data_IF_970778380676
#
_entry.id   IF_970778380676
#
_cell.length_a   1.000
_cell.length_b   1.000
_cell.length_c   1.000
_cell.angle_alpha   90.00
_cell.angle_beta   90.00
_cell.angle_gamma   90.00
#
_symmetry.space_group_name_H-M   'P 1'
#
loop_
_entity.id
_entity.type
_entity.pdbx_description
1 polymer ?
#
# COMPACT_ATOMS: atom_id res chain seq x y z
N UNK A 1 -10.01 -0.69 10.89
CA UNK A 1 -8.75 -1.76 10.36
C UNK A 1 -8.44 -1.11 8.75
N UNK A 2 -7.51 -1.14 8.66
CA UNK A 2 -6.72 -0.67 6.97
C UNK A 2 -6.15 -1.46 6.50
N UNK A 3 -6.10 -1.85 5.28
CA UNK A 3 -5.42 -2.26 3.77
C UNK A 3 -5.13 -1.37 3.61
N UNK A 4 -3.59 -1.43 3.25
CA UNK A 4 -2.50 -0.71 2.69
C UNK A 4 -1.69 -1.49 1.41
N UNK A 5 -2.07 -1.09 0.34
CA UNK A 5 -1.27 -1.36 -1.00
C UNK A 5 -0.36 -1.02 -1.28
N UNK A 6 1.45 -1.48 -0.68
CA UNK A 6 1.92 -1.12 -0.71
C UNK A 6 2.69 -1.23 -2.74
N UNK A 7 2.99 0.15 -3.18
CA UNK A 7 3.49 -0.49 -4.48
C UNK A 7 2.90 0.38 -5.29
N UNK A 8 2.97 0.60 -6.70
CA UNK A 8 2.23 1.13 -7.41
C UNK A 8 0.70 2.00 -7.53
N UNK A 9 -0.14 1.00 -6.58
CA UNK A 9 -0.94 1.41 -6.25
C UNK A 9 -1.26 2.84 -5.34
N UNK A 10 -0.26 3.38 -4.85
CA UNK A 10 0.22 4.17 -4.08
C UNK A 10 0.24 5.68 -5.11
N UNK A 11 0.13 5.43 -6.38
CA UNK A 11 0.18 6.43 -6.99
C UNK A 11 -1.53 7.18 -7.26
N UNK A 12 -1.82 7.95 -6.43
CA UNK A 12 -2.97 8.97 -7.17
C UNK A 12 -2.93 9.43 -8.22
N UNK A 13 -4.00 9.16 -8.85
CA UNK A 13 -4.57 9.38 -10.24
C UNK A 13 -5.50 10.50 -10.21
N UNK A 14 -5.63 11.87 -11.45
CA UNK A 14 -6.46 12.72 -11.68
C UNK A 14 -6.88 12.81 -12.60
N UNK A 15 -8.16 12.53 -13.55
CA UNK A 15 -8.80 12.85 -14.50
C UNK A 15 -8.59 14.42 -14.55
N UNK A 16 -8.13 14.63 -15.80
CA UNK A 16 -7.50 16.28 -16.32
C UNK A 16 -8.82 16.61 -17.60
N UNK A 17 -10.19 17.60 -16.97
CA UNK A 17 -10.83 17.70 -18.26
C UNK A 17 -10.14 18.65 -19.33
N UNK A 18 -10.00 17.36 -20.27
CA UNK A 18 -9.50 17.55 -21.89
C UNK A 18 -10.52 17.85 -22.75
N UNK A 19 -10.67 18.82 -23.97
CA UNK A 19 -11.77 18.68 -25.16
C UNK A 19 -12.66 17.70 -24.69
N UNK A 20 -14.02 17.73 -24.87
CA UNK A 20 -15.26 16.74 -25.13
C UNK A 20 -14.52 15.42 -26.00
N UNK A 21 -14.29 14.56 -25.36
CA UNK A 21 -13.99 12.96 -26.22
C UNK A 21 -12.74 12.59 -25.94
N UNK A 22 -11.68 13.40 -25.22
CA UNK A 22 -10.52 13.23 -24.88
C UNK A 22 -10.34 12.89 -23.21
N UNK A 23 -10.22 11.71 -22.63
CA UNK A 23 -9.72 11.67 -21.19
C UNK A 23 -8.22 11.63 -21.11
N UNK A 24 -7.12 12.42 -20.18
CA UNK A 24 -6.34 12.47 -20.12
C UNK A 24 -6.05 12.28 -18.67
N UNK A 25 -5.33 11.14 -17.60
CA UNK A 25 -4.76 11.21 -16.10
C UNK A 25 -3.43 11.93 -16.17
N UNK A 26 -3.60 12.24 -15.15
CA UNK A 26 -2.31 13.05 -14.36
C UNK A 26 -1.88 12.70 -12.98
N UNK A 27 -0.56 11.90 -12.90
CA UNK A 27 -0.49 11.64 -11.03
C UNK A 27 -0.80 13.13 -10.68
N UNK A 28 -1.05 12.69 -9.16
CA UNK A 28 -1.74 14.12 -8.45
C UNK A 28 -1.06 13.75 -7.16
N UNK A 29 -0.45 12.91 -6.70
CA UNK A 29 0.41 12.47 -5.54
C UNK A 29 0.81 11.04 -5.24
N UNK A 30 1.56 10.73 -4.47
CA UNK A 30 1.18 9.23 -3.42
C UNK A 30 0.92 8.75 -2.19
N UNK A 31 0.19 8.29 -1.83
CA UNK A 31 0.02 8.00 -0.89
C UNK A 31 0.63 7.54 0.34
N UNK A 32 0.71 7.32 1.65
CA UNK A 32 -0.57 8.66 2.20
C UNK A 32 -0.11 9.75 2.26
N UNK A 33 -0.79 10.45 2.19
CA UNK A 33 -0.75 12.12 2.55
C UNK A 33 -0.66 12.62 4.15
N UNK A 34 -0.69 13.33 4.73
CA UNK A 34 -0.34 13.68 6.03
C UNK A 34 -1.59 13.24 6.89
N UNK A 35 -3.12 13.49 6.90
CA UNK A 35 -4.03 12.80 7.39
C UNK A 35 -4.23 11.24 7.53
N UNK A 36 -3.62 10.71 6.34
CA UNK A 36 -3.60 8.92 5.71
C UNK A 36 -2.37 8.98 6.73
N UNK A 37 -1.47 9.27 6.88
CA UNK A 37 0.07 9.07 7.65
C UNK A 37 -0.47 8.92 9.06
N UNK A 38 -1.22 9.98 9.85
CA UNK A 38 -1.55 10.02 10.34
C UNK A 38 -2.60 8.72 10.94
N UNK A 39 -3.54 8.56 10.70
CA UNK A 39 -4.74 7.41 10.69
C UNK A 39 -3.36 6.51 10.53
N UNK A 40 -2.97 6.12 10.43
CA UNK A 40 -1.92 5.08 10.11
C UNK A 40 -0.81 4.66 11.03
N UNK A 41 -0.26 5.89 11.35
CA UNK A 41 0.32 6.22 12.80
C UNK A 41 -0.73 5.66 13.73
N UNK A 42 -1.76 6.01 14.37
CA UNK A 42 -2.43 5.84 15.20
C UNK A 42 -2.73 4.53 15.37
N UNK A 43 -2.88 3.33 14.13
CA UNK A 43 -3.34 2.51 14.10
C UNK A 43 -2.43 1.29 14.55
N UNK A 44 -0.83 2.10 14.17
CA UNK A 44 0.19 1.20 14.50
C UNK A 44 0.48 1.45 15.68
N UNK A 45 0.49 2.65 16.64
CA UNK A 45 0.66 3.06 17.86
C UNK A 45 -0.09 2.54 18.52
N UNK A 46 -1.92 1.71 18.23
CA UNK A 46 -2.95 1.37 19.26
C UNK A 46 -2.92 0.32 18.78
N UNK A 47 -2.00 -0.77 18.43
CA UNK A 47 -2.00 -2.06 17.65
C UNK A 47 -3.22 -2.28 17.03
N UNK A 48 -3.82 -1.69 16.26
CA UNK A 48 -5.39 -2.01 15.70
C UNK A 48 -5.15 -2.46 14.73
N UNK A 49 -5.62 -3.58 14.00
CA UNK A 49 -5.47 -4.43 12.83
C UNK A 49 -5.63 -3.69 11.78
N UNK A 50 -4.20 -3.69 11.22
CA UNK A 50 -3.95 -2.91 9.99
C UNK A 50 -2.84 -4.39 9.16
N UNK A 51 -3.62 -4.18 7.47
CA UNK A 51 -2.48 -5.20 7.05
C UNK A 51 -1.90 -4.55 5.59
N UNK A 52 -1.05 -4.74 5.41
CA UNK A 52 -0.15 -4.18 4.51
C UNK A 52 0.20 -4.96 3.35
N UNK A 53 -0.42 -5.10 2.03
CA UNK A 53 -0.56 -5.45 0.94
C UNK A 53 0.95 -5.19 0.15
N UNK A 54 1.80 -5.81 0.02
CA UNK A 54 3.11 -5.51 -0.88
C UNK A 54 2.58 -6.42 -2.04
N UNK A 55 2.12 -5.42 -2.62
CA UNK A 55 1.70 -5.29 -4.48
C UNK A 55 2.92 -5.50 -5.52
N UNK A 56 3.61 -6.65 -6.19
CA UNK A 56 4.51 -6.89 -6.86
C UNK A 56 5.46 -6.14 -6.35
N UNK A 57 7.11 -6.49 -5.99
CA UNK A 57 8.38 -5.96 -5.18
C UNK A 57 8.81 -4.79 -6.45
N UNK A 58 8.20 -4.27 -7.52
CA UNK A 58 8.27 -3.41 -8.51
C UNK A 58 7.97 -1.95 -8.08
N UNK A 59 8.78 -1.02 -6.89
CA UNK A 59 8.13 0.24 -6.57
C UNK A 59 8.63 0.75 -7.90
N UNK A 60 7.77 0.67 -9.19
CA UNK A 60 7.86 1.45 -10.57
C UNK A 60 6.69 1.58 -10.95
N UNK A 61 6.55 2.98 -11.30
CA UNK A 61 4.94 2.96 -12.13
C UNK A 61 5.75 3.34 -13.84
N UNK A 62 5.06 2.92 -14.99
CA UNK A 62 5.41 3.35 -16.03
C UNK A 62 4.71 4.51 -16.32
N UNK A 63 4.82 5.61 -16.51
CA UNK A 63 3.64 6.95 -16.61
C UNK A 63 4.30 7.50 -18.52
N UNK A 64 3.51 8.04 -19.09
CA UNK A 64 3.86 8.76 -20.46
C UNK A 64 4.49 10.24 -19.87
N UNK A 65 5.32 10.72 -20.80
CA UNK A 65 6.15 11.91 -20.65
C UNK A 65 5.13 12.92 -20.54
N UNK A 66 4.28 12.71 -21.62
CA UNK A 66 3.00 13.55 -21.13
C UNK A 66 2.33 14.46 -20.24
N UNK A 67 1.88 12.84 -19.32
CA UNK A 67 1.00 13.03 -17.85
C UNK A 67 1.96 13.59 -17.41
N UNK A 68 3.22 13.34 -17.16
CA UNK A 68 4.47 13.86 -16.37
C UNK A 68 4.85 15.01 -16.75
N UNK A 69 4.51 16.17 -17.60
CA UNK A 69 4.29 17.60 -17.71
C UNK A 69 3.32 17.91 -16.85
N UNK A 70 2.57 17.86 -16.21
CA UNK A 70 1.52 18.09 -15.98
C UNK A 70 1.77 17.76 -14.51
N UNK A 71 2.41 17.20 -14.01
CA UNK A 71 2.37 16.37 -12.57
C UNK A 71 2.96 17.49 -11.47
N UNK A 72 2.41 17.50 -10.18
CA UNK A 72 2.51 18.42 -8.96
C UNK A 72 3.93 18.02 -8.67
N UNK A 73 4.99 19.32 -8.80
CA UNK A 73 6.72 19.60 -8.25
C UNK A 73 6.82 18.59 -7.36
N UNK A 74 6.13 18.67 -5.92
CA UNK A 74 6.01 18.40 -4.98
C UNK A 74 5.55 17.02 -4.98
N UNK A 75 5.06 16.21 -6.07
CA UNK A 75 5.15 14.32 -6.54
C UNK A 75 6.24 14.31 -7.01
N UNK A 76 7.30 14.97 -7.91
CA UNK A 76 8.59 14.83 -8.45
C UNK A 76 9.55 14.64 -7.18
N UNK A 77 9.59 15.83 -6.32
CA UNK A 77 10.22 15.64 -5.14
C UNK A 77 10.25 14.80 -4.53
N UNK A 78 9.33 13.73 -4.20
CA UNK A 78 8.97 12.75 -3.65
C UNK A 78 9.02 11.35 -4.45
N UNK A 79 9.68 11.03 -5.49
CA UNK A 79 10.13 9.80 -5.88
C UNK A 79 11.88 10.16 -5.99
N UNK A 80 11.83 8.55 -6.05
CA UNK A 80 13.50 8.27 -6.06
C UNK A 80 14.38 8.83 -7.41
N UNK A 81 14.68 9.32 -7.77
CA UNK A 81 15.46 9.59 -8.77
C UNK A 81 14.44 9.51 -10.13
N UNK A 82 13.24 10.13 -10.11
CA UNK A 82 13.06 10.56 -11.27
C UNK A 82 13.74 11.64 -11.79
N UNK A 83 14.87 11.15 -13.00
CA UNK A 83 15.65 12.20 -13.93
C UNK A 83 14.82 12.39 -15.31
N UNK A 84 14.04 14.01 -15.35
CA UNK A 84 12.97 14.20 -15.94
C UNK A 84 14.30 14.35 -17.17
N UNK A 85 15.52 14.53 -16.49
CA UNK A 85 16.10 15.16 -17.59
C UNK A 85 17.44 14.26 -18.67
N UNK A 86 17.21 13.25 -18.79
CA UNK A 86 17.66 12.47 -19.58
C UNK A 86 17.41 12.61 -20.88
N UNK A 87 18.15 12.91 -22.02
CA UNK A 87 17.67 12.96 -23.09
C UNK A 87 17.57 12.13 -24.27
N UNK A 88 16.50 10.93 -24.01
CA UNK A 88 15.59 10.15 -24.17
C UNK A 88 14.41 10.40 -25.20
N UNK A 89 14.54 9.64 -26.43
CA UNK A 89 13.21 9.87 -27.03
C UNK A 89 11.99 8.95 -26.35
N UNK A 90 12.15 8.71 -25.19
CA UNK A 90 11.05 7.23 -24.86
C UNK A 90 10.19 8.10 -24.58
N UNK A 91 9.03 7.69 -25.03
CA UNK A 91 7.63 7.86 -24.67
C UNK A 91 7.28 7.86 -23.22
N UNK A 92 7.91 6.53 -22.87
CA UNK A 92 7.42 6.35 -21.14
C UNK A 92 8.53 6.33 -20.22
N UNK A 93 8.11 6.96 -18.99
CA UNK A 93 8.50 7.19 -18.16
C UNK A 93 8.68 6.13 -16.52
N UNK A 94 9.56 5.74 -16.02
CA UNK A 94 9.50 4.84 -14.81
C UNK A 94 9.89 6.24 -13.37
N UNK A 95 9.00 5.94 -12.71
CA UNK A 95 8.61 6.38 -11.60
C UNK A 95 8.98 5.46 -10.44
N UNK A 96 9.86 5.96 -9.24
CA UNK A 96 10.06 5.19 -8.40
C UNK A 96 9.53 5.43 -7.35
N UNK A 97 9.06 4.83 -6.76
CA UNK A 97 8.06 4.96 -5.22
C UNK A 97 9.08 4.60 -4.19
N UNK A 98 9.40 5.31 -3.19
CA UNK A 98 9.92 4.79 -1.98
C UNK A 98 9.43 4.17 -1.38
N UNK A 99 9.88 2.77 -0.95
CA UNK A 99 9.05 1.62 -0.70
C UNK A 99 9.22 1.52 0.85
N UNK A 100 7.69 1.55 1.46
CA UNK A 100 7.30 1.48 3.10
C UNK A 100 8.06 2.80 3.52
N UNK A 101 8.33 3.54 3.23
CA UNK A 101 8.69 5.59 3.42
C UNK A 101 7.97 5.67 4.72
N UNK A 102 6.73 5.46 4.82
CA UNK A 102 5.38 6.33 5.51
C UNK A 102 5.74 4.90 6.97
N UNK A 103 6.31 4.22 6.57
CA UNK A 103 6.07 3.41 7.80
C UNK A 103 7.12 3.35 9.10
N UNK A 104 7.19 2.85 10.22
CA UNK A 104 8.46 3.19 10.96
C UNK A 104 9.77 2.48 11.11
N UNK A 105 11.01 2.50 11.26
CA UNK A 105 11.95 1.57 10.55
C UNK A 105 12.13 0.38 10.53
N UNK A 106 11.72 -0.57 11.94
CA UNK A 106 11.63 -1.34 13.31
C UNK A 106 10.79 -2.41 11.99
N UNK A 107 9.14 -1.60 11.69
CA UNK A 107 8.17 -2.96 10.22
C UNK A 107 8.95 -2.78 9.45
N UNK A 108 9.77 -1.20 9.03
CA UNK A 108 10.42 -1.63 7.43
C UNK A 108 11.11 -2.47 7.49
N UNK A 109 12.03 -2.99 8.25
CA UNK A 109 13.17 -3.77 8.47
C UNK A 109 12.52 -5.66 8.19
N UNK A 110 11.09 -5.42 9.28
CA UNK A 110 10.19 -6.44 9.45
C UNK A 110 9.67 -7.16 7.87
N UNK A 111 8.99 -5.70 7.28
CA UNK A 111 8.83 -5.67 5.74
C UNK A 111 9.63 -6.52 4.83
N UNK A 112 10.59 -5.71 5.09
CA UNK A 112 12.02 -6.54 4.07
C UNK A 112 12.33 -7.70 4.37
N UNK A 113 12.40 -8.28 5.51
CA UNK A 113 13.13 -9.79 5.43
C UNK A 113 11.65 -10.44 5.11
N UNK A 114 10.00 -10.21 5.42
CA UNK A 114 9.10 -11.34 5.01
C UNK A 114 8.97 -10.93 2.95
N UNK A 115 9.86 -10.19 2.76
CA UNK A 115 9.70 -9.80 1.00
C UNK A 115 10.43 -10.94 0.87
N UNK A 116 11.99 -10.52 1.09
CA UNK A 116 13.04 -11.73 0.46
C UNK A 116 12.25 -13.06 0.96
N UNK A 117 11.97 -13.25 2.18
CA UNK A 117 11.73 -14.74 2.38
C UNK A 117 10.23 -15.32 1.06
N UNK A 118 9.23 -14.42 0.86
CA UNK A 118 8.43 -14.52 -0.20
C UNK A 118 8.79 -14.73 -1.57
N UNK A 119 9.70 -13.87 -1.74
CA UNK A 119 10.68 -14.25 -2.95
C UNK A 119 11.30 -15.27 -3.54
N UNK A 120 12.03 -15.62 -2.41
CA UNK A 120 12.21 -17.38 -1.70
C UNK A 120 11.30 -18.12 -2.11
N UNK A 121 10.35 -18.12 -1.63
CA UNK A 121 8.95 -18.76 -1.92
C UNK A 121 9.10 -19.03 -2.78
N UNK A 122 8.98 -18.34 -3.68
CA UNK A 122 8.38 -18.02 -4.86
C UNK A 122 8.88 -18.29 -5.76
N UNK A 123 10.52 -18.33 -5.81
CA UNK A 123 11.63 -18.12 -6.79
C UNK A 123 11.40 -20.22 -6.68
N UNK A 124 10.98 -20.67 -5.86
CA UNK A 124 11.43 -22.44 -5.76
C UNK A 124 9.95 -23.36 -5.71
N UNK A 125 8.82 -22.50 -6.23
CA UNK A 125 7.63 -23.32 -6.16
C UNK A 125 6.56 -22.67 -6.87
N UNK A 126 6.12 -23.81 -7.90
CA UNK A 126 5.55 -23.42 -8.90
C UNK A 126 4.02 -22.64 -8.70
N UNK A 127 4.05 -20.83 -9.12
CA UNK A 127 2.76 -20.39 -8.96
C UNK A 127 1.97 -21.32 -9.19
N UNK A 128 1.47 -22.19 -9.24
CA UNK A 128 -0.09 -23.03 -9.42
C UNK A 128 -0.30 -23.68 -8.02
N UNK A 129 0.90 -23.88 -7.00
CA UNK A 129 0.74 -24.33 -5.68
C UNK A 129 1.01 -23.67 -4.68
N UNK A 130 0.75 -22.29 -5.15
CA UNK A 130 1.13 -21.39 -4.28
C UNK A 130 -0.62 -20.38 -3.78
N UNK A 131 -0.82 -20.41 -2.74
CA UNK A 131 -1.83 -19.50 -2.25
C UNK A 131 -2.32 -18.31 -2.77
N UNK A 132 -3.14 -17.72 -3.34
CA UNK A 132 -3.41 -16.42 -4.00
C UNK A 132 -2.65 -15.25 -3.19
N UNK A 133 -2.48 -15.27 -1.47
CA UNK A 133 -2.02 -14.37 -1.20
C UNK A 133 -0.87 -15.22 -0.22
N UNK A 134 0.34 -14.73 -0.17
CA UNK A 134 1.16 -15.15 0.70
C UNK A 134 1.64 -14.28 2.52
N UNK A 135 1.14 -15.13 3.22
CA UNK A 135 1.09 -13.89 4.91
C UNK A 135 2.58 -14.35 5.71
N UNK A 136 2.42 -13.14 6.60
CA UNK A 136 3.53 -13.34 7.40
C UNK A 136 3.20 -14.30 8.66
N UNK A 137 3.83 -15.07 9.02
CA UNK A 137 3.59 -16.30 10.16
C UNK A 137 4.64 -15.67 11.23
N UNK A 138 6.01 -14.75 11.24
CA UNK A 138 6.96 -14.40 12.00
C UNK A 138 6.68 -12.95 12.67
N UNK A 139 6.38 -12.39 13.75
CA UNK A 139 6.57 -11.06 13.87
C UNK A 139 7.92 -10.55 14.72
N UNK A 140 8.85 -11.76 14.73
CA UNK A 140 9.82 -11.14 15.16
C UNK A 140 10.15 -9.94 16.73
N UNK A 141 9.38 -10.56 17.47
CA UNK A 141 8.82 -9.92 19.00
C UNK A 141 8.61 -8.37 18.92
N UNK A 142 8.09 -8.06 18.06
CA UNK A 142 7.38 -6.66 17.43
C UNK A 142 5.51 -7.42 17.49
N UNK A 143 4.99 -6.38 17.54
CA UNK A 143 3.50 -6.53 17.80
C UNK A 143 3.25 -7.28 16.50
N UNK A 144 1.85 -7.52 16.63
CA UNK A 144 1.11 -8.58 15.16
C UNK A 144 1.08 -7.75 14.31
N UNK A 145 0.32 -5.99 15.07
CA UNK A 145 0.15 -5.46 14.01
C UNK A 145 1.25 -4.44 13.68
N UNK A 146 1.10 -3.87 12.28
CA UNK A 146 0.64 -4.43 11.03
C UNK A 146 1.64 -6.05 10.92
N UNK A 147 0.32 -6.60 9.91
CA UNK A 147 0.69 -7.89 9.47
C UNK A 147 1.35 -7.41 7.79
N UNK A 148 2.16 -8.32 7.28
CA UNK A 148 2.40 -7.84 6.19
C UNK A 148 2.04 -9.39 5.40
N UNK A 149 1.61 -9.28 3.90
CA UNK A 149 0.92 -9.82 3.05
C UNK A 149 1.46 -9.64 1.61
N UNK A 150 1.59 -10.38 0.85
CA UNK A 150 2.21 -10.50 -0.64
C UNK A 150 1.29 -11.45 -1.39
N UNK A 151 0.25 -10.34 -2.79
CA UNK A 151 0.03 -11.49 -3.71
C UNK A 151 0.37 -11.85 -4.80
N UNK A 152 -0.28 -12.72 -5.17
CA UNK A 152 1.45 -13.86 -5.72
C UNK A 152 1.25 -13.11 -7.53
N UNK A 153 -0.06 -12.92 -7.69
CA UNK A 153 -0.40 -12.40 -9.09
C UNK A 153 -1.43 -10.99 -8.76
N UNK A 154 -1.35 -10.43 -9.80
CA UNK A 154 -2.72 -9.17 -10.15
C UNK A 154 -3.70 -9.88 -10.04
N UNK A 155 -4.98 -9.12 -9.23
CA UNK A 155 -6.28 -9.83 -8.99
C UNK A 155 -6.57 -10.94 -9.07
N UNK A 156 -5.60 -11.64 -8.35
CA UNK A 156 -5.71 -13.64 -8.08
C UNK A 156 -6.46 -12.92 -7.01
N UNK A 157 -6.85 -11.98 -5.61
CA UNK A 157 -7.85 -12.22 -4.89
C UNK A 157 -8.56 -10.72 -5.12
N UNK A 158 -9.90 -11.55 -5.57
CA UNK A 158 -11.41 -10.39 -5.97
C UNK A 158 -11.42 -9.77 -4.40
N UNK A 159 -12.29 -8.78 -3.75
CA UNK A 159 -12.31 -8.16 -3.07
C UNK A 159 -13.21 -8.50 -1.69
N UNK A 160 -13.88 -9.02 -2.10
CA UNK A 160 -14.89 -9.98 -1.24
C UNK A 160 -14.02 -11.13 -0.44
N UNK A 161 -13.00 -11.64 -1.54
CA UNK A 161 -12.32 -12.76 -0.94
C UNK A 161 -10.94 -12.29 0.02
N UNK A 162 -10.55 -10.71 -0.31
CA UNK A 162 -9.81 -10.23 0.81
C UNK A 162 -10.23 -9.46 1.93
N UNK A 163 -11.49 -9.21 1.72
CA UNK A 163 -12.25 -9.07 2.86
C UNK A 163 -12.23 -10.05 4.03
N UNK A 164 -12.40 -11.04 3.45
CA UNK A 164 -12.54 -12.21 4.06
C UNK A 164 -11.37 -12.61 4.79
N UNK A 165 -10.15 -12.89 3.88
CA UNK A 165 -9.01 -13.07 4.56
C UNK A 165 -8.55 -11.73 5.68
N UNK A 166 -8.64 -10.65 5.38
CA UNK A 166 -8.40 -9.78 6.42
C UNK A 166 -9.04 -10.27 7.72
N UNK A 167 -10.33 -10.41 7.79
CA UNK A 167 -11.19 -11.33 8.81
C UNK A 167 -10.68 -12.10 9.48
N UNK A 168 -9.63 -12.95 8.90
CA UNK A 168 -9.40 -14.81 9.53
C UNK A 168 -7.89 -13.90 10.09
N UNK A 169 -7.21 -12.92 9.47
CA UNK A 169 -6.12 -13.15 9.70
C UNK A 169 -5.86 -11.64 11.26
N UNK A 170 -7.19 -11.58 11.43
CA UNK A 170 -7.21 -10.48 12.42
C UNK A 170 -8.50 -11.10 13.69
N UNK A 171 -8.78 -12.32 13.71
CA UNK A 171 -10.20 -12.64 14.62
C UNK A 171 -9.66 -12.80 15.64
N UNK A 172 -8.35 -13.39 15.76
CA UNK A 172 -7.55 -12.91 17.45
C UNK A 172 -7.10 -12.09 17.84
N UNK A 173 -7.67 -10.77 17.00
CA UNK A 173 -6.92 -9.65 17.83
C UNK A 173 -8.30 -9.52 18.72
N UNK A 174 -7.53 -8.98 19.69
CA UNK A 174 -8.52 -8.14 20.82
C UNK A 174 -9.24 -7.26 20.64
N UNK A 175 -10.32 -7.22 20.00
CA UNK A 175 -11.76 -6.30 19.32
C UNK A 175 -11.93 -5.90 21.25
N UNK A 176 -11.72 -4.71 21.47
CA UNK A 176 -11.40 -3.59 21.85
C UNK A 176 -12.71 -2.81 21.48
N UNK A 177 -13.69 -3.49 21.54
CA UNK A 177 -15.64 -2.90 21.50
C UNK A 177 -15.57 -1.46 22.05
N UNK A 178 -14.68 -0.61 21.35
CA UNK A 178 -15.77 0.76 22.02
C UNK A 178 -16.96 0.53 22.01
N UNK A 179 -17.30 0.34 23.47
CA UNK A 179 -18.27 0.31 24.19
C UNK A 179 -19.14 2.17 23.89
N UNK A 180 -19.94 2.52 23.06
CA UNK A 180 -20.80 3.71 23.14
C UNK A 180 -21.44 3.28 24.49
N UNK A 181 -21.12 3.74 25.51
CA UNK A 181 -22.37 4.11 26.51
C UNK A 181 -23.13 4.50 26.69
N UNK A 182 -24.19 4.30 26.14
CA UNK A 182 -25.96 4.87 26.14
C UNK A 182 -25.82 4.96 27.72
N UNK A 183 -25.75 6.56 27.99
CA UNK A 183 -25.83 7.37 29.13
C UNK A 183 -27.49 8.37 29.28
N UNK A 184 -28.18 7.76 29.26
CA UNK A 184 -29.30 8.65 29.21
C UNK A 184 -29.77 9.50 30.14
N UNK A 185 -30.43 10.48 30.10
CA UNK A 185 -30.50 11.65 30.76
C UNK A 185 -31.99 11.65 31.89
N UNK A 186 -31.82 11.72 32.73
CA UNK A 186 -33.38 12.25 33.46
C UNK A 186 -32.74 13.26 34.71
N UNK A 187 -33.58 14.29 34.56
CA UNK A 187 -33.37 15.47 35.40
C UNK A 187 -33.20 15.73 36.71
N UNK A 188 -32.98 16.87 37.55
CA UNK A 188 -33.95 17.62 38.02
C UNK A 188 -33.20 18.90 38.25
#
# INVERSE_FOLDING_TARGET
MIVVLEGPARVLWKEQPRQPGTRSWTPAGIWPDQDQLAMVHEHIEKERPLLVLLDEARSRVPVLRQEMRSAPCQLLESLIHAHPDEPGEDEVVELRLPFLDWLPDAHRDRAARFLKDSDETLSRTPVALLPPLLTEDRHDGLPPSPRFARRILPGALPADRLAAAVEHLFADAPQRCAAAGPGNGAGR
#
